data_IF_825461800800
#
_entry.id   IF_825461800800
#
_cell.length_a   1.000
_cell.length_b   1.000
_cell.length_c   1.000
_cell.angle_alpha   90.00
_cell.angle_beta   90.00
_cell.angle_gamma   90.00
#
_symmetry.space_group_name_H-M   'P 1'
#
loop_
_entity.id
_entity.type
_entity.pdbx_description
1 polymer ?
#
# COMPACT_ATOMS: atom_id res chain seq x y z
N UNK A 1 55.55 -74.55 -43.12
CA UNK A 1 55.84 -73.07 -42.29
C UNK A 1 54.60 -72.79 -41.59
N UNK A 2 54.81 -73.12 -40.48
CA UNK A 2 53.44 -72.92 -39.61
C UNK A 2 53.04 -71.18 -40.17
N UNK A 3 51.68 -71.44 -40.64
CA UNK A 3 51.20 -69.77 -41.00
C UNK A 3 51.09 -68.74 -40.19
N UNK A 4 51.67 -67.44 -41.01
CA UNK A 4 52.00 -66.36 -40.04
C UNK A 4 50.20 -66.06 -39.72
N UNK A 5 49.04 -66.12 -40.45
CA UNK A 5 47.73 -66.32 -39.96
C UNK A 5 47.59 -67.03 -38.49
N UNK A 6 48.36 -67.72 -38.00
CA UNK A 6 48.21 -68.39 -36.92
C UNK A 6 48.57 -67.41 -35.60
N UNK A 7 50.26 -66.39 -35.92
CA UNK A 7 50.84 -65.64 -35.48
C UNK A 7 49.17 -64.08 -35.20
N UNK A 8 49.01 -64.12 -35.93
CA UNK A 8 48.10 -62.77 -36.15
C UNK A 8 46.72 -63.02 -35.34
N UNK A 9 46.36 -64.52 -35.83
CA UNK A 9 45.00 -64.61 -34.97
C UNK A 9 45.27 -64.71 -33.03
N UNK A 10 46.15 -65.26 -32.74
CA UNK A 10 46.91 -65.14 -31.13
C UNK A 10 47.24 -63.87 -30.46
N UNK A 11 47.78 -63.23 -31.91
CA UNK A 11 47.55 -61.49 -31.24
C UNK A 11 46.61 -61.10 -31.31
N UNK A 12 45.37 -60.91 -31.99
CA UNK A 12 44.45 -60.15 -32.16
C UNK A 12 43.67 -60.98 -30.78
N UNK A 13 43.37 -62.14 -30.79
CA UNK A 13 42.86 -62.38 -29.63
C UNK A 13 43.45 -62.25 -28.05
N UNK A 14 44.58 -61.85 -27.77
CA UNK A 14 45.30 -61.34 -26.78
C UNK A 14 44.92 -59.70 -26.71
N UNK A 15 44.88 -59.15 -27.37
CA UNK A 15 44.42 -57.63 -27.59
C UNK A 15 42.87 -57.48 -27.28
N UNK A 16 42.18 -58.24 -28.04
CA UNK A 16 40.90 -58.79 -27.72
C UNK A 16 40.34 -58.76 -25.94
N UNK A 17 40.95 -59.70 -25.63
CA UNK A 17 40.96 -60.21 -23.95
C UNK A 17 40.97 -58.96 -23.35
N UNK A 18 42.32 -58.18 -23.40
CA UNK A 18 42.85 -56.73 -22.94
C UNK A 18 41.92 -55.99 -22.96
N UNK A 19 41.51 -55.56 -24.50
CA UNK A 19 40.17 -54.73 -24.25
C UNK A 19 39.36 -54.94 -23.80
N UNK A 20 38.12 -56.00 -23.94
CA UNK A 20 37.50 -56.29 -22.85
C UNK A 20 37.81 -56.80 -21.50
N UNK A 21 38.93 -56.94 -21.16
CA UNK A 21 39.26 -57.03 -19.36
C UNK A 21 39.06 -55.45 -18.75
N UNK A 22 39.94 -54.65 -19.49
CA UNK A 22 40.05 -53.22 -19.33
C UNK A 22 38.43 -52.12 -18.90
N UNK A 23 37.78 -52.68 -19.96
CA UNK A 23 36.23 -52.25 -20.45
C UNK A 23 35.49 -52.52 -19.61
N UNK A 24 35.78 -53.97 -18.87
CA UNK A 24 34.78 -54.40 -17.53
C UNK A 24 35.37 -53.73 -16.47
N UNK A 25 36.81 -54.08 -16.08
CA UNK A 25 37.69 -52.78 -14.99
C UNK A 25 37.00 -51.36 -14.93
N UNK A 26 37.16 -50.64 -16.25
CA UNK A 26 36.88 -49.36 -15.98
C UNK A 26 34.78 -49.31 -15.99
N UNK A 27 33.98 -50.85 -16.40
CA UNK A 27 32.89 -50.23 -15.81
C UNK A 27 32.14 -50.64 -14.49
N UNK A 28 33.49 -51.68 -13.91
CA UNK A 28 32.91 -52.11 -12.74
C UNK A 28 33.41 -50.65 -11.48
N UNK A 29 34.22 -50.07 -11.74
CA UNK A 29 35.21 -48.90 -10.73
C UNK A 29 33.84 -47.80 -10.84
N UNK A 30 33.50 -47.23 -12.49
CA UNK A 30 32.64 -46.01 -12.39
C UNK A 30 31.68 -46.12 -11.98
N UNK A 31 30.43 -47.30 -11.68
CA UNK A 31 29.28 -47.27 -11.28
C UNK A 31 29.56 -47.32 -9.73
N UNK A 32 30.64 -47.81 -8.76
CA UNK A 32 30.50 -47.17 -7.36
C UNK A 32 30.91 -46.42 -6.98
N UNK A 33 31.90 -45.27 -7.35
CA UNK A 33 31.94 -44.22 -7.23
C UNK A 33 31.12 -42.93 -7.53
N UNK A 34 29.83 -42.60 -9.06
CA UNK A 34 28.88 -42.19 -9.04
C UNK A 34 28.20 -42.14 -8.11
N UNK A 35 27.89 -43.90 -7.88
CA UNK A 35 26.74 -43.98 -6.79
C UNK A 35 26.83 -43.40 -5.72
N UNK A 36 28.07 -43.49 -4.88
CA UNK A 36 28.40 -42.95 -3.61
C UNK A 36 28.06 -40.91 -3.79
N UNK A 37 28.71 -40.62 -4.73
CA UNK A 37 28.67 -39.06 -4.82
C UNK A 37 27.01 -38.70 -4.91
N UNK A 38 26.19 -39.96 -5.94
CA UNK A 38 24.73 -39.26 -5.60
C UNK A 38 23.94 -39.35 -4.63
N UNK A 39 24.35 -40.34 -3.99
CA UNK A 39 24.16 -40.91 -2.48
C UNK A 39 24.29 -39.49 -1.28
N UNK A 40 25.49 -38.76 -1.83
CA UNK A 40 25.71 -37.60 -0.60
C UNK A 40 25.15 -36.60 -1.09
N UNK A 41 24.93 -36.28 -2.13
CA UNK A 41 24.11 -34.74 -3.01
C UNK A 41 22.37 -34.78 -2.33
N UNK A 42 22.32 -36.20 -3.12
CA UNK A 42 20.92 -36.56 -2.06
C UNK A 42 20.62 -36.45 -0.67
N UNK A 43 21.64 -37.08 0.28
CA UNK A 43 21.56 -36.60 1.70
C UNK A 43 22.14 -35.08 1.83
N UNK A 44 22.35 -34.49 1.31
CA UNK A 44 22.79 -33.13 1.52
C UNK A 44 21.80 -32.00 0.69
N UNK A 45 20.86 -32.50 -0.02
CA UNK A 45 19.70 -31.78 -0.72
C UNK A 45 18.76 -32.22 0.34
N UNK A 46 18.65 -33.33 1.39
CA UNK A 46 17.96 -33.79 2.17
C UNK A 46 17.74 -32.59 3.23
N UNK A 47 19.00 -32.84 3.94
CA UNK A 47 19.44 -31.86 5.46
C UNK A 47 18.96 -30.68 4.96
N UNK A 48 19.47 -29.70 3.65
CA UNK A 48 19.04 -28.27 3.71
C UNK A 48 17.73 -28.30 3.44
N UNK A 49 16.89 -28.77 2.45
CA UNK A 49 15.22 -28.91 2.74
C UNK A 49 15.08 -29.39 4.13
N UNK A 50 15.08 -29.66 4.99
CA UNK A 50 15.14 -30.32 6.10
C UNK A 50 15.36 -28.80 7.12
N UNK A 51 16.44 -28.43 6.68
CA UNK A 51 16.70 -26.92 7.46
C UNK A 51 15.96 -25.81 6.84
N UNK A 52 15.94 -25.63 5.75
CA UNK A 52 14.96 -24.70 4.98
C UNK A 52 13.64 -24.59 5.74
N UNK A 53 13.25 -25.89 6.10
CA UNK A 53 11.50 -26.01 6.77
C UNK A 53 11.76 -25.62 7.97
N UNK A 54 12.59 -26.10 8.86
CA UNK A 54 12.52 -25.62 10.08
C UNK A 54 13.06 -23.76 9.78
N UNK A 55 13.76 -23.61 9.04
CA UNK A 55 14.12 -21.57 9.06
C UNK A 55 12.53 -20.70 8.93
N UNK A 56 11.84 -22.00 7.93
CA UNK A 56 10.40 -21.22 7.40
C UNK A 56 9.12 -21.47 8.62
N UNK A 57 9.00 -22.64 9.51
CA UNK A 57 8.39 -22.53 10.29
C UNK A 57 8.94 -21.73 11.66
N UNK A 58 9.82 -21.49 11.96
CA UNK A 58 10.36 -20.62 13.08
C UNK A 58 10.42 -19.12 12.17
N UNK A 59 10.11 -18.39 11.28
CA UNK A 59 10.36 -17.32 10.08
C UNK A 59 8.68 -16.97 10.60
N UNK A 60 7.99 -18.42 10.44
CA UNK A 60 6.25 -18.30 10.57
C UNK A 60 5.58 -17.97 12.18
N UNK A 61 6.41 -18.81 12.75
CA UNK A 61 6.32 -18.67 14.18
C UNK A 61 6.44 -16.95 14.83
N UNK A 62 7.60 -16.60 14.15
CA UNK A 62 7.89 -15.03 14.48
C UNK A 62 7.17 -14.16 13.91
N UNK A 63 6.60 -14.43 12.65
CA UNK A 63 5.44 -13.39 11.87
C UNK A 63 4.18 -13.13 12.97
N UNK A 64 3.77 -14.58 13.06
CA UNK A 64 2.90 -14.59 13.96
C UNK A 64 2.67 -13.62 15.72
N UNK A 65 3.62 -13.70 15.84
CA UNK A 65 3.89 -13.53 17.27
C UNK A 65 4.01 -12.06 16.68
N UNK A 66 4.33 -11.38 16.40
CA UNK A 66 4.98 -10.20 15.83
C UNK A 66 3.64 -9.27 15.23
N UNK A 67 2.57 -10.27 14.45
CA UNK A 67 1.20 -9.85 14.11
C UNK A 67 0.31 -9.46 15.75
N UNK A 68 0.50 -10.63 16.16
CA UNK A 68 -0.38 -10.78 17.43
C UNK A 68 0.19 -9.34 18.08
N UNK A 69 1.18 -9.00 18.77
CA UNK A 69 2.01 -7.50 19.63
C UNK A 69 1.08 -6.45 18.55
N UNK A 70 1.28 -6.56 16.87
CA UNK A 70 0.61 -5.03 16.67
C UNK A 70 -0.77 -5.13 16.50
N UNK A 71 -1.54 -6.26 16.69
CA UNK A 71 -2.65 -6.26 16.99
C UNK A 71 -3.12 -5.42 17.89
N UNK A 72 -2.55 -6.48 19.17
CA UNK A 72 -2.69 -5.50 20.64
C UNK A 72 -2.24 -4.03 20.77
N UNK A 73 -1.44 -3.69 20.29
CA UNK A 73 -0.63 -2.05 20.25
C UNK A 73 -1.98 -1.63 19.32
N UNK A 74 -2.10 -1.31 17.94
CA UNK A 74 -3.43 -1.11 17.28
C UNK A 74 -4.56 -0.94 18.47
N UNK A 75 -4.78 -2.11 18.68
CA UNK A 75 -6.20 -1.87 19.65
C UNK A 75 -6.30 -1.03 20.29
N UNK A 76 -5.02 -0.89 21.83
CA UNK A 76 -4.66 0.44 22.36
C UNK A 76 -4.67 1.66 22.17
N UNK A 77 -3.85 2.00 20.60
CA UNK A 77 -3.52 2.98 20.09
C UNK A 77 -5.33 3.44 19.90
N UNK A 78 -6.23 2.52 19.00
CA UNK A 78 -7.43 2.96 18.86
C UNK A 78 -8.26 3.72 20.07
N UNK A 79 -8.63 2.97 21.39
CA UNK A 79 -9.23 3.86 22.46
C UNK A 79 -8.29 4.94 22.52
N UNK A 80 -7.47 5.09 22.73
CA UNK A 80 -6.45 6.50 23.13
C UNK A 80 -6.99 7.36 22.06
N UNK A 81 -6.97 7.05 20.28
CA UNK A 81 -7.41 8.24 19.33
C UNK A 81 -8.99 8.15 19.75
N UNK A 82 -10.02 7.39 20.20
CA UNK A 82 -11.59 7.55 20.66
C UNK A 82 -11.33 8.82 21.80
N UNK A 83 -10.67 8.41 22.67
CA UNK A 83 -10.73 9.58 23.66
C UNK A 83 -10.12 11.06 23.19
N UNK A 84 -8.82 10.59 22.26
CA UNK A 84 -8.19 12.21 22.08
C UNK A 84 -9.26 13.23 20.73
N UNK A 85 -10.18 12.15 19.62
CA UNK A 85 -11.00 12.96 18.70
C UNK A 85 -12.50 13.35 19.56
N UNK A 86 -12.91 12.32 20.54
CA UNK A 86 -14.36 12.44 21.01
C UNK A 86 -14.57 13.72 20.76
N UNK A 87 -15.76 14.77 20.29
CA UNK A 87 -16.05 15.79 20.91
C UNK A 87 -15.51 17.20 20.06
N UNK A 88 -14.35 16.42 19.67
CA UNK A 88 -13.43 17.77 18.87
C UNK A 88 -13.99 18.87 17.88
N UNK A 89 -14.82 17.50 16.97
CA UNK A 89 -15.44 18.46 15.91
C UNK A 89 -16.96 18.79 16.03
N UNK A 90 -17.26 19.17 17.34
CA UNK A 90 -18.60 19.30 17.85
C UNK A 90 -19.03 20.93 17.32
N UNK A 91 -20.01 20.88 16.58
CA UNK A 91 -20.69 22.27 15.58
C UNK A 91 -19.90 22.50 14.52
N UNK A 92 -18.97 21.71 14.42
CA UNK A 92 -18.23 22.21 12.75
C UNK A 92 -19.12 21.23 11.78
N UNK A 93 -18.74 21.70 10.67
CA UNK A 93 -19.55 21.27 9.61
C UNK A 93 -18.05 20.64 8.47
N UNK A 94 -18.34 19.36 8.16
CA UNK A 94 -17.55 18.62 7.68
C UNK A 94 -17.90 18.01 6.25
N UNK A 95 -17.05 18.39 5.04
CA UNK A 95 -17.38 17.12 4.02
C UNK A 95 -16.37 16.56 3.94
N UNK A 96 -16.58 15.23 3.58
CA UNK A 96 -15.83 14.00 3.12
C UNK A 96 -15.99 13.91 1.63
N UNK A 97 -14.71 13.71 0.83
CA UNK A 97 -14.49 13.81 -0.56
C UNK A 97 -13.08 12.73 -0.90
N UNK A 98 -13.96 11.57 -1.17
CA UNK A 98 -13.29 10.16 -1.96
C UNK A 98 -12.52 10.56 -3.25
N UNK A 99 -11.38 10.54 -3.63
CA UNK A 99 -10.38 10.95 -4.61
C UNK A 99 -11.39 9.77 -5.32
N UNK A 100 -10.90 9.71 -6.81
CA UNK A 100 -11.43 8.23 -7.38
C UNK A 100 -10.67 6.87 -7.64
N UNK A 101 -9.84 6.84 -6.95
CA UNK A 101 -9.22 5.99 -6.59
C UNK A 101 -8.50 5.68 -5.38
N UNK A 102 -9.67 5.96 -4.24
CA UNK A 102 -9.25 6.11 -2.77
C UNK A 102 -9.66 5.02 -2.28
N UNK A 103 -8.90 4.22 -1.19
CA UNK A 103 -9.58 3.34 -0.53
C UNK A 103 -11.11 3.39 -0.35
N UNK A 104 -12.06 2.59 -0.26
CA UNK A 104 -13.65 2.54 -0.11
C UNK A 104 -13.42 2.13 1.37
N UNK A 105 -12.48 1.24 2.11
CA UNK A 105 -12.58 0.99 3.42
C UNK A 105 -12.34 2.23 4.44
N UNK A 106 -11.27 2.58 3.58
CA UNK A 106 -10.91 4.32 4.64
C UNK A 106 -11.49 5.03 4.41
N UNK A 107 -12.53 5.27 3.53
CA UNK A 107 -13.10 6.56 3.37
C UNK A 107 -14.55 5.97 4.33
N UNK A 108 -15.27 4.66 4.85
CA UNK A 108 -16.03 4.57 5.94
C UNK A 108 -15.38 4.43 7.33
N UNK A 109 -14.14 4.24 7.27
CA UNK A 109 -13.49 4.37 8.94
C UNK A 109 -13.27 5.66 9.14
N UNK A 110 -13.21 6.59 7.82
CA UNK A 110 -13.01 8.48 8.21
C UNK A 110 -14.23 8.75 8.59
N UNK A 111 -15.58 8.19 7.62
CA UNK A 111 -16.98 8.34 8.06
C UNK A 111 -17.51 8.29 9.24
N UNK A 112 -17.47 7.41 10.29
CA UNK A 112 -17.01 6.75 11.62
C UNK A 112 -16.65 7.84 12.27
N UNK A 113 -15.00 8.07 12.29
CA UNK A 113 -14.36 8.70 12.70
C UNK A 113 -15.08 10.34 13.05
N UNK A 114 -15.25 10.75 11.59
CA UNK A 114 -15.98 11.91 11.90
C UNK A 114 -16.83 12.15 12.57
N UNK A 115 -17.88 10.71 12.65
CA UNK A 115 -19.36 10.97 13.15
C UNK A 115 -18.76 11.16 15.12
N UNK A 116 -18.00 10.13 15.40
CA UNK A 116 -17.37 9.85 16.96
C UNK A 116 -16.49 11.23 17.35
N UNK A 117 -16.23 12.01 16.18
CA UNK A 117 -15.94 13.18 16.73
C UNK A 117 -17.08 14.55 17.12
N UNK A 118 -18.13 14.23 16.95
CA UNK A 118 -19.36 14.88 16.73
C UNK A 118 -19.10 16.33 15.49
N UNK A 119 -18.78 16.06 14.57
CA UNK A 119 -18.79 16.70 13.35
C UNK A 119 -20.12 16.47 12.76
N UNK A 120 -20.81 17.40 12.45
CA UNK A 120 -21.84 17.29 11.16
C UNK A 120 -21.18 17.61 10.28
N UNK A 121 -21.40 16.36 9.52
CA UNK A 121 -20.87 15.32 8.11
C UNK A 121 -22.37 16.18 7.06
N UNK A 122 -21.73 17.01 5.91
CA UNK A 122 -22.20 17.82 4.90
C UNK A 122 -22.63 16.91 4.06
N UNK A 123 -21.65 15.99 3.33
CA UNK A 123 -21.58 15.29 2.06
C UNK A 123 -20.67 14.47 2.10
N UNK A 124 -21.00 13.46 1.93
CA UNK A 124 -19.90 12.09 1.49
C UNK A 124 -19.79 12.63 -0.07
N UNK A 125 -18.81 12.67 -1.15
CA UNK A 125 -18.99 12.65 -2.10
C UNK A 125 -17.74 11.80 -2.64
N UNK A 126 -17.88 10.65 -3.86
CA UNK A 126 -17.07 9.99 -4.53
C UNK A 126 -17.03 10.73 -5.53
N UNK A 127 -15.86 11.13 -5.94
CA UNK A 127 -15.18 11.69 -7.54
C UNK A 127 -15.58 10.49 -8.07
N UNK A 128 -15.73 10.63 -9.44
CA UNK A 128 -15.97 9.60 -10.82
C UNK A 128 -14.21 10.42 -11.39
N UNK A 129 -13.50 9.60 -11.70
CA UNK A 129 -12.02 9.37 -12.82
C UNK A 129 -12.42 10.20 -13.79
N UNK A 130 -11.22 11.09 -14.11
CA UNK A 130 -11.57 12.43 -15.17
C UNK A 130 -12.02 11.73 -16.47
N UNK A 131 -12.72 11.82 -17.06
CA UNK A 131 -12.91 11.66 -18.55
C UNK A 131 -12.17 12.43 -19.46
N UNK A 132 -11.26 11.82 -20.64
CA UNK A 132 -11.18 12.16 -21.89
C UNK A 132 -11.59 13.60 -22.44
N UNK A 133 -11.13 14.30 -22.35
CA UNK A 133 -11.32 15.67 -22.92
C UNK A 133 -11.84 15.76 -24.46
N UNK A 134 -13.56 15.50 -24.87
CA UNK A 134 -14.01 15.29 -25.94
C UNK A 134 -13.74 16.87 -26.29
N UNK A 135 -13.83 16.96 -27.64
CA UNK A 135 -13.97 18.62 -28.55
C UNK A 135 -15.21 19.58 -27.80
N UNK A 136 -16.03 18.63 -26.87
CA UNK A 136 -17.07 19.56 -26.50
C UNK A 136 -17.52 19.47 -25.08
N UNK A 137 -16.21 18.63 -24.35
CA UNK A 137 -16.66 18.39 -22.84
C UNK A 137 -15.91 19.09 -22.30
N UNK A 138 -16.25 20.12 -21.34
CA UNK A 138 -15.17 20.64 -20.02
C UNK A 138 -14.29 20.20 -20.13
N UNK A 139 -13.31 20.24 -19.31
CA UNK A 139 -11.71 19.63 -18.77
C UNK A 139 -12.06 19.14 -17.64
N UNK A 140 -10.80 18.09 -17.40
CA UNK A 140 -10.66 17.84 -16.18
C UNK A 140 -10.80 18.23 -15.17
N UNK A 141 -10.12 19.61 -15.14
CA UNK A 141 -9.78 20.76 -14.20
C UNK A 141 -10.99 21.85 -13.55
N UNK A 142 -12.08 21.60 -15.05
CA UNK A 142 -13.64 23.00 -15.01
C UNK A 142 -14.58 21.87 -14.73
N UNK A 143 -14.14 20.39 -14.65
CA UNK A 143 -14.93 19.18 -14.03
C UNK A 143 -15.02 19.29 -12.65
N UNK A 144 -13.68 18.92 -12.16
CA UNK A 144 -13.56 19.27 -10.72
C UNK A 144 -13.79 20.60 -10.13
N UNK A 145 -12.89 21.82 -10.62
CA UNK A 145 -13.71 22.81 -10.10
C UNK A 145 -15.37 22.93 -10.01
N UNK A 146 -16.16 22.82 -10.86
CA UNK A 146 -18.01 22.55 -10.26
C UNK A 146 -17.88 21.79 -9.21
N UNK A 147 -17.53 20.74 -9.56
CA UNK A 147 -18.11 19.48 -7.99
C UNK A 147 -16.99 20.02 -6.66
N UNK A 148 -16.27 20.72 -6.79
CA UNK A 148 -16.05 21.41 -5.70
C UNK A 148 -16.76 22.78 -5.17
N UNK A 149 -17.70 23.18 -6.33
CA UNK A 149 -18.22 24.43 -5.46
C UNK A 149 -19.64 23.70 -5.75
N UNK A 150 -20.13 22.46 -5.75
CA UNK A 150 -21.56 22.09 -5.53
C UNK A 150 -21.22 21.59 -3.73
N UNK A 151 -20.19 20.96 -3.77
CA UNK A 151 -19.72 20.47 -2.17
C UNK A 151 -19.86 21.72 -1.36
N UNK A 152 -19.92 22.85 -1.80
CA UNK A 152 -19.53 24.56 -1.01
C UNK A 152 -21.13 24.46 -0.63
N UNK A 153 -22.12 24.10 -1.81
CA UNK A 153 -23.42 24.92 -1.78
C UNK A 153 -23.87 24.39 -0.23
N UNK A 154 -24.86 25.65 -0.09
CA UNK A 154 -25.62 24.76 1.32
C UNK A 154 -26.52 23.61 1.22
N UNK A 155 -25.84 22.95 2.17
CA UNK A 155 -27.12 21.85 2.34
C UNK A 155 -28.01 22.02 2.94
N UNK A 156 -29.42 21.20 2.30
CA UNK A 156 -30.78 21.48 3.60
C UNK A 156 -30.49 20.11 4.45
N UNK A 157 -29.96 20.28 5.77
CA UNK A 157 -30.46 19.22 6.39
C UNK A 157 -32.38 18.45 6.54
N UNK A 158 -32.61 17.54 7.32
CA UNK A 158 -33.48 16.80 7.06
C UNK A 158 -34.79 17.68 7.96
N UNK A 159 -34.37 19.07 7.78
CA UNK A 159 -35.33 20.07 8.46
C UNK A 159 -35.10 21.57 7.26
N UNK A 160 -36.08 22.68 7.87
CA UNK A 160 -36.24 23.74 7.26
C UNK A 160 -35.34 24.55 7.29
N UNK A 161 -33.81 24.48 7.71
CA UNK A 161 -32.93 25.13 7.97
C UNK A 161 -31.47 24.86 6.80
N UNK A 162 -31.55 25.99 5.92
CA UNK A 162 -30.57 25.82 4.88
C UNK A 162 -29.06 26.17 5.78
N UNK A 163 -28.05 25.06 5.77
CA UNK A 163 -26.76 24.78 6.60
C UNK A 163 -26.10 26.05 5.71
N UNK A 164 -24.84 26.75 6.28
CA UNK A 164 -23.55 26.99 5.35
C UNK A 164 -23.19 26.19 5.44
N UNK A 165 -22.05 26.11 4.04
CA UNK A 165 -21.31 25.02 3.45
C UNK A 165 -20.51 24.52 4.51
N UNK A 166 -19.79 23.53 4.42
CA UNK A 166 -18.79 23.05 4.94
C UNK A 166 -17.50 23.62 5.33
N UNK A 167 -17.43 23.99 7.22
CA UNK A 167 -16.44 24.41 7.79
C UNK A 167 -14.95 24.43 7.20
N UNK A 168 -15.14 22.54 7.23
CA UNK A 168 -13.44 21.90 6.54
C UNK A 168 -14.00 21.02 6.10
N UNK A 169 -12.97 20.48 4.80
CA UNK A 169 -13.01 19.54 3.92
C UNK A 169 -12.14 18.70 3.84
N UNK A 170 -12.31 17.24 4.23
CA UNK A 170 -11.42 16.01 4.12
C UNK A 170 -11.44 15.43 2.79
N UNK A 171 -10.00 15.52 2.27
CA UNK A 171 -9.63 15.04 1.15
C UNK A 171 -9.31 13.47 1.25
N UNK A 172 -9.69 12.37 0.97
CA UNK A 172 -9.02 11.22 1.13
C UNK A 172 -8.59 10.65 -0.71
N UNK A 173 -7.25 11.31 -0.73
CA UNK A 173 -6.63 10.22 -1.96
C UNK A 173 -5.76 8.81 -2.27
N UNK A 174 -4.71 9.24 -2.77
CA UNK A 174 -4.11 7.82 -3.18
C UNK A 174 -4.82 6.70 -4.44
N UNK A 175 -4.04 5.70 -3.81
CA UNK A 175 -4.93 5.03 -5.25
C UNK A 175 -3.73 4.52 -6.18
N UNK A 176 -4.15 4.09 -7.64
CA UNK A 176 -3.37 3.75 -8.50
C UNK A 176 -4.22 3.99 -9.77
N UNK A 177 -4.00 5.42 -9.61
CA UNK A 177 -4.47 5.75 -11.14
C UNK A 177 -3.97 5.35 -12.16
N UNK A 178 -4.35 5.04 -13.58
CA UNK A 178 -3.60 4.73 -14.86
C UNK A 178 -2.59 5.69 -15.32
N UNK A 179 -1.47 5.39 -15.32
CA UNK A 179 -0.17 6.39 -15.49
C UNK A 179 -0.58 7.55 -16.80
N UNK A 180 -1.13 7.08 -17.60
CA UNK A 180 -1.50 8.13 -18.99
C UNK A 180 -2.81 8.92 -18.21
N UNK A 181 -3.36 8.85 -17.33
CA UNK A 181 -4.57 9.77 -16.23
C UNK A 181 -3.74 10.45 -14.65
N UNK A 182 -2.94 9.98 -14.68
CA UNK A 182 -2.24 10.35 -13.88
C UNK A 182 -1.82 11.80 -13.26
N UNK A 183 -1.30 12.92 -14.19
CA UNK A 183 -1.38 13.94 -14.39
C UNK A 183 -2.60 14.71 -14.74
N UNK A 184 -3.13 14.04 -15.43
CA UNK A 184 -4.31 14.73 -15.28
C UNK A 184 -5.22 14.79 -14.36
N UNK A 185 -5.39 13.92 -13.48
CA UNK A 185 -6.05 13.80 -12.40
C UNK A 185 -5.44 14.75 -11.40
N UNK A 186 -4.06 14.37 -11.30
CA UNK A 186 -3.47 15.57 -10.42
C UNK A 186 -4.13 17.19 -10.59
N UNK A 187 -3.91 17.48 -11.94
CA UNK A 187 -4.06 19.05 -12.21
C UNK A 187 -5.36 19.14 -12.19
N UNK A 188 -6.62 18.43 -12.35
CA UNK A 188 -7.76 18.55 -11.75
C UNK A 188 -7.79 18.38 -10.04
N UNK A 189 -7.73 17.23 -9.46
CA UNK A 189 -7.33 17.93 -7.88
C UNK A 189 -6.75 19.00 -7.41
N UNK A 190 -5.83 19.96 -7.89
CA UNK A 190 -5.57 20.97 -8.36
C UNK A 190 -6.51 21.87 -8.20
N UNK A 191 -7.32 22.22 -9.23
CA UNK A 191 -8.30 22.73 -9.57
C UNK A 191 -9.23 23.00 -8.31
N UNK A 192 -9.55 21.79 -8.06
CA UNK A 192 -10.99 21.30 -6.86
C UNK A 192 -10.21 21.94 -5.98
N UNK A 193 -8.88 22.17 -5.08
CA UNK A 193 -8.34 22.54 -3.84
C UNK A 193 -8.54 24.00 -3.63
N UNK A 194 -7.96 24.76 -5.13
CA UNK A 194 -7.86 25.81 -5.00
C UNK A 194 -9.61 26.29 -5.25
N UNK A 195 -10.41 26.21 -5.44
CA UNK A 195 -11.94 26.47 -4.91
C UNK A 195 -12.19 26.59 -3.71
N UNK A 196 -11.70 25.48 -3.04
CA UNK A 196 -12.19 25.26 -1.72
C UNK A 196 -10.97 26.45 -0.40
N UNK A 197 -9.99 26.22 -1.62
CA UNK A 197 -8.96 27.54 -0.45
C UNK A 197 -9.56 29.04 -0.90
N UNK A 198 -9.99 29.21 -2.14
CA UNK A 198 -10.89 30.43 -2.39
C UNK A 198 -11.99 30.49 -1.86
N UNK A 199 -12.42 29.55 -1.57
CA UNK A 199 -13.99 30.30 -0.59
C UNK A 199 -13.52 30.22 1.03
N UNK A 200 -11.91 30.06 1.13
CA UNK A 200 -11.88 29.75 2.63
C UNK A 200 -12.20 29.04 3.78
N UNK A 201 -12.40 28.14 2.87
CA UNK A 201 -12.67 26.22 3.47
C UNK A 201 -11.71 25.79 3.79
N UNK A 202 -11.54 24.97 4.85
CA UNK A 202 -10.08 24.34 5.56
C UNK A 202 -9.86 23.38 4.69
N UNK A 203 -9.22 22.79 3.87
CA UNK A 203 -9.00 21.62 3.35
C UNK A 203 -7.76 20.65 4.53
N UNK A 204 -8.19 19.17 4.44
CA UNK A 204 -7.17 18.72 5.10
C UNK A 204 -7.31 17.02 4.21
N UNK A 205 -5.83 16.74 3.67
CA UNK A 205 -5.53 15.65 2.74
C UNK A 205 -5.76 14.04 4.13
N UNK A 206 -5.68 13.24 2.87
CA UNK A 206 -5.35 11.48 3.60
C UNK A 206 -5.11 10.73 2.80
N UNK A 207 -4.20 9.90 2.72
CA UNK A 207 -3.91 9.30 2.25
C UNK A 207 -4.06 7.38 3.21
N UNK A 208 -4.59 6.56 2.46
CA UNK A 208 -4.53 5.21 3.09
C UNK A 208 -3.24 4.19 3.08
N UNK A 209 -3.31 3.25 3.94
CA UNK A 209 -1.60 2.82 4.26
C UNK A 209 -1.71 1.76 3.46
N UNK A 210 -0.88 2.48 2.19
CA UNK A 210 -0.88 1.01 0.97
C UNK A 210 -0.44 1.62 -0.16
N UNK A 211 0.55 0.94 -1.17
CA UNK A 211 1.82 0.99 -2.24
C UNK A 211 0.87 1.94 -3.67
N UNK A 212 -0.38 2.70 -3.39
CA UNK A 212 -0.22 3.96 -4.04
C UNK A 212 0.09 4.89 -4.25
N UNK A 213 -0.28 5.97 -5.24
CA UNK A 213 0.21 6.99 -5.71
C UNK A 213 -0.10 7.95 -4.19
N UNK A 214 0.95 8.33 -3.84
CA UNK A 214 1.31 9.49 -2.93
C UNK A 214 1.25 10.69 -2.99
N UNK A 215 0.30 11.58 -2.54
CA UNK A 215 -0.38 13.09 -3.13
C UNK A 215 0.02 13.64 -2.18
N UNK A 216 0.83 13.33 -1.26
CA UNK A 216 1.61 13.89 0.16
C UNK A 216 2.24 15.11 -0.26
N UNK A 217 3.37 15.01 -1.55
CA UNK A 217 3.96 16.02 -2.36
C UNK A 217 2.74 16.87 -2.58
N UNK A 218 1.68 16.73 -3.19
CA UNK A 218 1.01 17.54 -3.95
C UNK A 218 0.19 18.74 -2.96
N UNK A 219 0.16 18.14 -1.73
CA UNK A 219 -0.57 18.54 -0.64
C UNK A 219 0.68 19.56 -0.44
N UNK A 220 1.78 19.26 0.07
CA UNK A 220 2.64 20.05 0.42
C UNK A 220 2.62 21.29 -0.53
N UNK A 221 2.91 20.88 -1.64
CA UNK A 221 3.72 22.74 -2.76
C UNK A 221 1.93 23.44 -2.66
N UNK A 222 1.13 22.42 -2.29
CA UNK A 222 -0.39 23.55 -2.52
C UNK A 222 -0.27 24.45 -0.49
N UNK A 223 0.31 23.46 0.01
CA UNK A 223 0.49 24.25 1.61
C UNK A 223 -0.93 23.38 2.53
N UNK A 224 -1.31 22.18 2.03
CA UNK A 224 -2.52 21.29 2.32
C UNK A 224 -2.03 20.75 3.58
N UNK A 225 -2.51 21.07 4.73
CA UNK A 225 -2.04 19.54 6.02
C UNK A 225 -2.40 18.02 5.33
N UNK A 226 -1.94 17.39 5.69
CA UNK A 226 -1.94 16.15 5.52
C UNK A 226 -1.94 14.63 6.53
N UNK A 227 -2.31 13.77 5.79
CA UNK A 227 -2.27 12.99 7.12
C UNK A 227 -1.72 11.49 6.30
N UNK A 228 -0.78 10.47 6.78
CA UNK A 228 -1.21 9.39 6.16
C UNK A 228 -1.61 8.02 6.55
N UNK A 229 -1.77 6.75 6.17
CA UNK A 229 -2.14 5.61 6.86
C UNK A 229 -3.65 6.26 7.77
N UNK A 230 -4.56 7.00 7.10
CA UNK A 230 -5.66 7.22 7.38
C UNK A 230 -6.53 5.91 7.86
N UNK A 231 -6.23 5.00 7.44
CA UNK A 231 -7.25 3.85 7.88
C UNK A 231 -6.57 3.13 9.29
N UNK A 232 -5.54 3.64 9.72
CA UNK A 232 -4.70 3.91 11.18
C UNK A 232 -5.71 4.60 12.18
N UNK A 233 -6.07 4.21 12.95
CA UNK A 233 -6.40 4.83 14.63
C UNK A 233 -5.60 6.01 14.36
N UNK A 234 -4.24 5.89 14.34
CA UNK A 234 -3.59 7.13 15.00
C UNK A 234 -3.65 7.86 13.55
N UNK A 235 -3.67 7.19 12.18
CA UNK A 235 -3.84 8.68 11.48
C UNK A 235 -5.13 9.08 11.26
N UNK A 236 -5.98 8.67 11.93
CA UNK A 236 -7.51 9.09 12.24
C UNK A 236 -7.75 10.17 13.20
N UNK A 237 -6.99 10.02 14.47
CA UNK A 237 -6.38 11.09 14.88
C UNK A 237 -5.96 12.35 14.76
N UNK A 238 -4.84 12.28 14.10
CA UNK A 238 -4.13 12.98 13.73
C UNK A 238 -5.25 13.97 12.52
N UNK A 239 -5.97 13.34 12.04
CA UNK A 239 -6.95 13.94 10.66
C UNK A 239 -7.60 14.67 11.54
N UNK A 240 -8.52 14.12 12.48
CA UNK A 240 -9.44 15.12 13.24
C UNK A 240 -9.00 16.60 13.79
N UNK A 241 -7.78 16.23 14.78
CA UNK A 241 -7.36 17.36 15.02
C UNK A 241 -6.42 18.59 13.75
N UNK A 242 -5.89 17.98 13.07
CA UNK A 242 -5.93 18.85 11.90
C UNK A 242 -7.53 19.28 11.21
N UNK A 243 -8.33 18.69 10.58
CA UNK A 243 -9.30 19.63 10.75
C UNK A 243 -10.07 20.24 11.92
N UNK A 244 -9.96 20.00 13.14
CA UNK A 244 -10.07 21.23 13.81
C UNK A 244 -9.55 22.24 14.31
N UNK A 245 -8.62 22.66 12.91
CA UNK A 245 -7.66 23.48 13.63
C UNK A 245 -6.93 23.59 14.45
N UNK A 246 -7.05 22.44 15.61
CA UNK A 246 -6.57 21.92 16.87
C UNK A 246 -5.11 21.93 16.97
N UNK A 247 -4.38 21.30 15.48
CA UNK A 247 -2.80 21.46 15.48
C UNK A 247 -2.04 21.86 14.21
N UNK A 248 -0.89 22.70 14.47
CA UNK A 248 -0.25 23.47 13.53
C UNK A 248 -0.26 22.05 11.99
N UNK A 249 -0.45 23.41 11.21
CA UNK A 249 -0.27 22.74 10.02
C UNK A 249 0.73 21.86 9.35
N UNK A 250 0.88 20.82 8.42
CA UNK A 250 2.25 19.74 8.33
C UNK A 250 1.43 18.60 7.77
N UNK A 251 2.59 17.97 7.37
CA UNK A 251 2.52 16.44 6.34
C UNK A 251 2.28 15.74 8.00
N UNK A 252 1.72 14.80 8.47
CA UNK A 252 1.97 13.90 9.69
C UNK A 252 1.53 12.52 8.79
N UNK A 253 2.45 11.37 9.82
CA UNK A 253 2.66 10.23 9.81
C UNK A 253 3.44 9.43 9.59
N UNK A 254 4.58 8.69 9.14
CA UNK A 254 5.66 7.54 8.86
C UNK A 254 6.51 7.68 7.81
N UNK A 255 5.54 8.41 6.73
CA UNK A 255 6.49 8.35 5.22
C UNK A 255 7.66 8.99 5.60
N UNK A 256 8.79 9.39 4.47
CA UNK A 256 9.71 9.79 4.64
C UNK A 256 9.17 11.21 4.44
N UNK A 257 8.39 11.80 4.24
CA UNK A 257 7.87 13.55 3.93
C UNK A 257 6.93 13.66 5.20
N UNK A 258 6.36 12.82 5.94
CA UNK A 258 6.29 13.18 7.58
C UNK A 258 7.17 14.70 7.72
N UNK A 259 5.93 15.85 8.34
CA UNK A 259 7.01 16.54 9.57
C UNK A 259 7.24 16.22 10.70
N UNK A 260 5.80 15.11 11.45
CA UNK A 260 5.78 14.77 12.59
C UNK A 260 5.66 13.08 12.42
N UNK A 261 5.28 11.94 13.34
CA UNK A 261 4.52 11.30 13.09
C UNK A 261 3.25 11.16 13.92
N UNK A 262 2.61 12.50 14.73
CA UNK A 262 1.51 13.08 15.09
C UNK A 262 1.42 14.22 15.49
N UNK A 263 0.03 14.92 15.14
CA UNK A 263 0.33 16.45 15.45
C UNK A 263 0.29 16.47 17.02
N UNK A 264 0.94 17.44 17.36
CA UNK A 264 1.11 18.00 19.32
C UNK A 264 -0.31 18.20 19.46
N UNK A 265 -0.88 17.83 20.17
CA UNK A 265 -2.31 17.03 21.14
C UNK A 265 -2.67 18.66 21.70
N UNK A 266 -3.13 19.82 21.49
CA UNK A 266 -3.57 20.71 22.44
C UNK A 266 -4.27 20.28 23.85
N UNK A 267 -3.51 20.59 24.76
CA UNK A 267 -3.60 21.15 26.29
C UNK A 267 -5.18 21.54 27.02
#
# INVERSE_FOLDING_TARGET
MPDLRYHVVSLISVFLALAVGVLLGIAMADNGLLDEQLRAQVSDIRADLEGQRARIAEKDERIAALEERAAEDDAMLAGISEAVISDRLEGTSVALVLGPYADEGTGEALQDSLALSGATLTSVTKLEPPEPTTLEASTPEEQYAEEAADILAPYAPTGDVASAGPDAVVFLGGGNPPPEASNALADAETAMFRVWEGANVRVVGAEASGDGRSQIPQYDDLGIPSVDNADRPAGRAALILLAAGAAADGAYGTKPTASDPFPPVPG
#
